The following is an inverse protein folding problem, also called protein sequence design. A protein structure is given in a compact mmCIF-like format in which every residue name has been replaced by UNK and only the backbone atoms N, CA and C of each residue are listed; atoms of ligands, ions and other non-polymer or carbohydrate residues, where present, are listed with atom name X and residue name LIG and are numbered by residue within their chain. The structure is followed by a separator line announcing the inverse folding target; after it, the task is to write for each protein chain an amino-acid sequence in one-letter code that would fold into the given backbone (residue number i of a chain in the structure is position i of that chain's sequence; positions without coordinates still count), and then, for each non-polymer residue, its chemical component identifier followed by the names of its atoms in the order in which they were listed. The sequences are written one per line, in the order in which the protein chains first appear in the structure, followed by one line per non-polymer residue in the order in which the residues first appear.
data_IF_426054906915
#
_entry.id   IF_426054906915
#
_cell.length_a   1.000
_cell.length_b   1.000
_cell.length_c   1.000
_cell.angle_alpha   90.00
_cell.angle_beta   90.00
_cell.angle_gamma   90.00
#
_symmetry.space_group_name_H-M   'P 1'
#
loop_
_entity.id
_entity.type
_entity.pdbx_description
1 polymer ?
#
# COMPACT_ATOMS: atom_id res chain seq x y z
N UNK A 1 -33.26 34.46 -9.46
CA UNK A 1 -31.80 33.76 -9.14
C UNK A 1 -32.66 32.71 -10.50
N UNK A 2 -31.82 32.44 -11.47
CA UNK A 2 -33.06 32.07 -12.91
C UNK A 2 -31.89 30.61 -12.67
N UNK A 3 -32.99 29.75 -12.57
CA UNK A 3 -33.42 28.27 -12.87
C UNK A 3 -33.78 27.89 -14.30
N UNK A 4 -32.83 28.35 -15.02
CA UNK A 4 -33.12 27.64 -16.58
C UNK A 4 -33.06 26.11 -16.28
N UNK A 5 -34.61 25.94 -16.46
CA UNK A 5 -34.81 24.53 -17.00
C UNK A 5 -34.02 24.02 -17.75
N UNK A 6 -33.61 23.25 -17.60
CA UNK A 6 -32.59 22.45 -18.73
C UNK A 6 -33.59 21.53 -19.17
N UNK A 7 -32.94 21.57 -20.76
CA UNK A 7 -33.63 20.63 -21.70
C UNK A 7 -33.82 19.50 -21.03
N UNK A 8 -34.90 18.76 -21.82
CA UNK A 8 -34.87 17.27 -21.71
C UNK A 8 -33.23 16.81 -22.24
N UNK A 9 -32.93 16.86 -23.22
CA UNK A 9 -31.02 16.69 -23.75
C UNK A 9 -30.57 16.83 -22.75
N UNK A 10 -30.14 17.68 -21.87
CA UNK A 10 -29.12 18.53 -21.01
C UNK A 10 -29.31 17.35 -20.21
N UNK A 11 -30.64 16.94 -19.18
CA UNK A 11 -31.04 16.11 -18.67
C UNK A 11 -30.16 14.85 -18.53
N UNK A 12 -30.88 14.00 -19.88
CA UNK A 12 -30.76 12.86 -20.62
C UNK A 12 -28.46 12.92 -20.86
N UNK A 13 -27.96 13.99 -21.18
CA UNK A 13 -26.96 13.80 -21.03
C UNK A 13 -25.65 13.63 -19.44
N UNK A 14 -26.34 14.71 -18.53
CA UNK A 14 -26.26 14.46 -17.36
C UNK A 14 -26.22 13.11 -16.83
N UNK A 15 -27.59 12.06 -16.90
CA UNK A 15 -27.52 11.26 -16.31
C UNK A 15 -26.46 9.96 -16.82
N UNK A 16 -26.16 10.29 -18.43
CA UNK A 16 -25.39 9.42 -19.44
C UNK A 16 -24.07 10.22 -18.68
N UNK A 17 -23.35 11.03 -18.59
CA UNK A 17 -21.89 11.14 -18.33
C UNK A 17 -21.99 10.77 -16.39
N UNK A 18 -22.79 10.43 -15.94
CA UNK A 18 -21.78 10.71 -14.22
C UNK A 18 -22.61 8.97 -14.23
N UNK A 19 -23.18 8.36 -15.22
CA UNK A 19 -23.26 6.67 -14.83
C UNK A 19 -21.88 6.58 -15.64
N UNK A 20 -21.52 6.93 -16.69
CA UNK A 20 -20.36 6.59 -17.52
C UNK A 20 -18.82 6.61 -16.45
N UNK A 21 -19.05 8.13 -15.82
CA UNK A 21 -17.82 8.44 -14.93
C UNK A 21 -17.51 7.68 -13.65
N UNK A 22 -18.85 7.23 -13.06
CA UNK A 22 -19.36 6.10 -12.10
C UNK A 22 -18.28 4.68 -12.71
N UNK A 23 -18.83 4.21 -13.82
CA UNK A 23 -18.46 2.94 -14.45
C UNK A 23 -17.14 3.01 -14.98
N UNK A 24 -16.57 3.84 -15.23
CA UNK A 24 -15.22 4.01 -15.70
C UNK A 24 -14.49 3.88 -14.40
N UNK A 25 -14.71 5.23 -12.77
CA UNK A 25 -14.43 5.33 -11.88
C UNK A 25 -13.64 3.79 -11.30
N UNK A 26 -15.56 2.89 -10.92
CA UNK A 26 -15.57 1.24 -10.41
C UNK A 26 -14.28 0.64 -11.11
N UNK A 27 -14.17 0.34 -12.77
CA UNK A 27 -13.08 -0.35 -12.79
C UNK A 27 -11.99 -0.20 -13.43
N UNK A 28 -11.43 1.18 -13.24
CA UNK A 28 -10.11 1.55 -12.95
C UNK A 28 -10.16 0.75 -11.44
N UNK A 29 -10.45 1.41 -10.12
CA UNK A 29 -10.55 1.39 -9.29
C UNK A 29 -10.38 -0.63 -8.65
N UNK A 30 -10.96 -1.32 -9.22
CA UNK A 30 -11.23 -2.65 -9.32
C UNK A 30 -9.97 -3.29 -9.91
N UNK A 31 -9.59 -2.65 -11.36
CA UNK A 31 -8.40 -3.31 -12.02
C UNK A 31 -6.93 -3.01 -11.51
N UNK A 32 -7.02 -1.58 -10.84
CA UNK A 32 -5.59 -0.87 -10.09
C UNK A 32 -5.64 -1.47 -8.52
N UNK A 33 -6.56 -1.65 -8.05
CA UNK A 33 -6.74 -2.52 -6.65
C UNK A 33 -5.95 -4.53 -6.93
N UNK A 34 -6.69 -4.63 -7.72
CA UNK A 34 -6.55 -6.14 -8.11
C UNK A 34 -5.24 -6.44 -8.95
N UNK A 35 -4.31 -5.55 -9.03
CA UNK A 35 -2.95 -5.53 -9.87
C UNK A 35 -2.19 -5.48 -8.51
N UNK A 36 -2.05 -4.09 -7.48
CA UNK A 36 -1.38 -3.63 -6.79
C UNK A 36 -1.67 -4.96 -5.65
N UNK A 37 -3.03 -5.41 -5.62
CA UNK A 37 -3.08 -6.85 -4.20
C UNK A 37 -2.19 -7.68 -4.90
N UNK A 38 -2.14 -8.01 -6.08
CA UNK A 38 -1.17 -9.40 -6.37
C UNK A 38 0.58 -8.92 -6.45
N UNK A 39 0.54 -7.87 -6.64
CA UNK A 39 2.04 -7.44 -6.42
C UNK A 39 2.27 -7.16 -4.74
N UNK A 40 1.46 -6.78 -4.11
CA UNK A 40 1.95 -6.20 -2.71
C UNK A 40 1.98 -7.84 -2.09
N UNK A 41 0.79 -8.88 -2.60
CA UNK A 41 1.35 -9.90 -2.05
C UNK A 41 2.44 -10.89 -2.44
N UNK A 42 2.71 -10.63 -3.52
CA UNK A 42 3.96 -11.49 -4.44
C UNK A 42 5.59 -11.26 -3.61
N UNK A 43 5.63 -9.51 -3.25
CA UNK A 43 6.91 -9.15 -2.91
C UNK A 43 6.90 -8.89 -1.31
N UNK A 44 6.11 -8.76 -0.58
CA UNK A 44 5.72 -7.98 0.72
C UNK A 44 4.61 -8.85 1.82
N UNK A 45 3.72 -9.91 1.08
CA UNK A 45 2.64 -10.43 1.66
C UNK A 45 3.12 -11.03 2.97
N UNK A 46 3.96 -11.80 3.25
CA UNK A 46 4.34 -12.20 4.48
C UNK A 46 4.50 -11.26 5.33
N UNK A 47 5.13 -10.41 5.63
CA UNK A 47 5.33 -8.93 6.12
C UNK A 47 3.90 -8.07 6.63
N UNK A 48 3.10 -8.31 5.48
CA UNK A 48 1.59 -8.10 5.94
C UNK A 48 0.40 -8.99 6.64
N UNK A 49 1.17 -10.68 6.29
CA UNK A 49 0.26 -11.38 6.90
C UNK A 49 0.04 -11.68 8.38
N UNK A 50 1.29 -11.26 8.86
CA UNK A 50 1.64 -11.93 10.35
C UNK A 50 2.12 -11.05 11.36
N UNK A 51 1.93 -10.94 12.25
CA UNK A 51 2.00 -10.09 13.84
C UNK A 51 3.51 -10.44 13.92
N UNK A 52 3.77 -11.37 14.39
CA UNK A 52 5.30 -11.44 14.29
C UNK A 52 6.62 -11.34 13.41
N UNK A 53 5.95 -10.95 11.89
CA UNK A 53 6.79 -10.64 11.19
C UNK A 53 7.17 -8.79 11.15
N UNK A 54 5.54 -8.64 11.72
CA UNK A 54 5.76 -7.03 11.68
C UNK A 54 7.34 -6.34 12.40
N UNK A 55 8.51 -6.46 12.22
CA UNK A 55 9.66 -5.85 12.50
C UNK A 55 9.91 -4.79 12.54
N UNK A 56 11.60 -4.43 12.95
CA UNK A 56 11.83 -2.95 13.13
C UNK A 56 12.66 -2.27 11.90
N UNK A 57 13.49 -4.21 11.10
CA UNK A 57 14.38 -3.90 10.03
C UNK A 57 13.47 -4.15 8.53
N UNK A 58 12.61 -5.17 8.56
CA UNK A 58 12.47 -5.44 6.92
C UNK A 58 10.97 -5.16 6.76
N UNK A 59 10.27 -5.53 7.38
CA UNK A 59 9.23 -4.60 7.18
C UNK A 59 8.91 -3.10 7.02
N UNK A 60 9.55 -1.96 7.76
CA UNK A 60 9.70 -0.92 7.31
C UNK A 60 10.44 -0.71 6.29
N UNK A 61 10.85 -1.21 5.33
CA UNK A 61 12.00 -1.51 4.12
C UNK A 61 11.12 -1.92 3.24
N UNK A 62 10.67 -3.45 3.36
CA UNK A 62 10.24 -3.96 1.98
C UNK A 62 8.58 -3.40 1.64
N UNK A 63 7.68 -3.48 2.64
CA UNK A 63 6.33 -2.95 2.35
C UNK A 63 6.52 -1.42 1.95
N UNK A 64 7.43 -0.73 2.21
CA UNK A 64 7.03 1.00 1.55
C UNK A 64 7.94 0.72 0.19
N UNK A 65 8.53 0.36 -0.12
CA UNK A 65 8.95 -0.52 -1.66
C UNK A 65 8.45 -0.80 -2.53
N UNK A 66 7.72 -2.17 -2.16
CA UNK A 66 6.68 -2.46 -2.65
C UNK A 66 5.36 -1.99 -2.90
N UNK A 67 4.94 -1.00 -2.21
CA UNK A 67 3.76 -0.75 -1.97
C UNK A 67 3.60 1.00 -2.64
N UNK A 68 4.40 1.91 -2.94
CA UNK A 68 4.30 2.68 -3.84
C UNK A 68 4.35 2.62 -5.24
N UNK A 69 4.85 1.10 -5.53
CA UNK A 69 4.60 1.09 -7.16
C UNK A 69 3.49 2.00 -7.64
N UNK A 70 2.55 0.69 -7.37
CA UNK A 70 0.85 1.21 -8.15
C UNK A 70 0.31 2.72 -7.70
N UNK A 71 0.18 3.19 -6.31
CA UNK A 71 0.20 4.37 -6.30
C UNK A 71 0.95 5.08 -7.21
N UNK A 72 2.66 5.25 -7.58
CA UNK A 72 3.11 6.01 -8.46
C UNK A 72 2.53 6.49 -9.63
N UNK A 73 2.36 4.61 -10.57
CA UNK A 73 2.12 4.45 -11.40
C UNK A 73 0.44 4.96 -12.07
N UNK A 74 -0.43 5.08 -10.98
CA UNK A 74 -1.75 5.32 -10.98
C UNK A 74 -2.17 6.86 -10.82
N UNK A 75 -0.97 7.45 -10.45
CA UNK A 75 -0.94 8.63 -9.69
C UNK A 75 -0.69 9.07 -11.34
N UNK A 76 0.50 8.35 -12.18
CA UNK A 76 0.83 9.02 -13.32
C UNK A 76 -0.13 9.27 -14.57
N UNK A 77 -0.70 8.07 -14.48
CA UNK A 77 -1.65 7.94 -15.43
C UNK A 77 -3.35 8.79 -15.54
N UNK A 78 -3.14 8.94 -13.86
CA UNK A 78 -4.71 9.77 -13.27
C UNK A 78 -4.78 11.40 -13.32
N UNK A 79 -3.07 11.67 -12.75
CA UNK A 79 -2.89 13.22 -12.89
C UNK A 79 -2.31 13.82 -14.37
N UNK A 80 -1.60 12.98 -15.17
CA UNK A 80 -1.40 13.75 -16.72
C UNK A 80 -2.51 13.70 -17.63
N UNK A 81 -3.57 13.08 -17.03
CA UNK A 81 -5.02 12.84 -18.22
C UNK A 81 -6.00 13.68 -17.69
N UNK A 82 -6.52 13.79 -16.47
CA UNK A 82 -7.57 14.10 -15.67
C UNK A 82 -7.17 15.07 -14.07
N UNK A 83 -5.96 14.89 -14.40
CA UNK A 83 -5.83 16.03 -12.88
C UNK A 83 -6.59 15.56 -11.52
N UNK A 84 -6.55 14.17 -11.52
CA UNK A 84 -7.46 13.74 -10.19
C UNK A 84 -6.51 13.42 -9.23
N UNK A 85 -6.67 14.48 -8.01
CA UNK A 85 -5.37 14.08 -7.04
C UNK A 85 -5.73 13.15 -6.02
N UNK A 86 -6.38 12.40 -6.28
CA UNK A 86 -6.46 10.68 -4.93
C UNK A 86 -5.74 9.50 -5.80
N UNK A 87 -4.55 9.33 -7.06
CA UNK A 87 -4.60 8.22 -7.54
C UNK A 87 -4.22 7.12 -6.19
N UNK A 88 -3.00 7.80 -5.50
CA UNK A 88 -2.28 6.92 -4.21
C UNK A 88 -3.32 6.52 -3.32
N UNK A 89 -4.09 7.35 -2.81
CA UNK A 89 -5.20 7.51 -1.97
C UNK A 89 -6.55 6.09 -2.25
N UNK A 90 -6.87 6.37 -3.84
CA UNK A 90 -7.80 5.53 -4.65
C UNK A 90 -6.94 3.41 -4.20
N UNK A 91 -5.72 3.58 -4.83
CA UNK A 91 -4.97 2.40 -5.11
C UNK A 91 -5.15 1.63 -2.90
N UNK A 92 -4.27 2.21 -2.45
CA UNK A 92 -4.23 2.15 -1.06
C UNK A 92 -5.51 1.72 0.05
N UNK A 93 -6.73 2.58 -0.59
CA UNK A 93 -8.05 2.21 -0.02
C UNK A 93 -8.13 1.01 -0.30
N UNK A 94 -8.20 0.50 -1.90
CA UNK A 94 -8.65 -0.75 -2.07
C UNK A 94 -7.85 -1.78 -1.80
N UNK A 95 -6.61 -1.55 -1.65
CA UNK A 95 -5.89 -2.30 -0.92
C UNK A 95 -6.27 -2.89 0.31
N UNK A 96 -6.20 -1.55 1.29
CA UNK A 96 -6.97 -1.85 2.48
C UNK A 96 -8.07 -2.76 2.91
N UNK A 97 -8.76 -2.26 1.89
CA UNK A 97 -10.49 -3.05 1.85
C UNK A 97 -10.21 -4.72 0.98
N UNK A 98 -9.71 -4.80 0.30
CA UNK A 98 -8.96 -6.28 0.22
C UNK A 98 -8.53 -7.06 1.00
N UNK A 99 -7.65 -6.15 1.55
CA UNK A 99 -6.87 -7.07 2.78
C UNK A 99 -7.77 -7.61 4.13
N UNK A 100 -8.72 -6.55 4.56
CA UNK A 100 -9.63 -6.87 5.77
C UNK A 100 -10.96 -8.07 4.85
N UNK A 101 -11.37 -7.91 3.94
CA UNK A 101 -11.96 -8.49 3.38
C UNK A 101 -11.21 -10.18 3.76
N UNK A 102 -10.18 -10.24 2.83
CA UNK A 102 -9.60 -11.74 3.21
C UNK A 102 -8.93 -12.18 4.25
N UNK A 103 -8.98 -11.35 5.05
CA UNK A 103 -8.27 -11.49 6.82
C UNK A 103 -9.70 -12.14 6.80
N UNK A 104 -10.88 -11.40 7.36
CA UNK A 104 -12.36 -11.77 7.87
C UNK A 104 -12.54 -13.26 7.13
N UNK A 105 -12.76 -13.02 5.50
CA UNK A 105 -13.50 -14.28 5.31
C UNK A 105 -12.32 -15.47 5.18
N UNK A 106 -11.11 -15.30 4.65
CA UNK A 106 -10.18 -16.42 4.74
C UNK A 106 -9.79 -16.59 6.06
N UNK A 107 -8.57 -16.02 6.32
CA UNK A 107 -8.01 -16.72 7.43
C UNK A 107 -8.61 -16.44 8.70
N UNK A 108 -9.94 -15.74 9.22
CA UNK A 108 -10.49 -15.55 10.53
C UNK A 108 -11.85 -16.83 10.10
N UNK A 109 -12.65 -16.53 9.42
CA UNK A 109 -13.69 -16.92 9.44
C UNK A 109 -13.53 -18.62 8.73
N UNK A 110 -12.56 -18.74 7.59
CA UNK A 110 -12.31 -20.01 7.14
C UNK A 110 -10.96 -20.77 7.73
N UNK A 111 -9.75 -20.30 8.23
CA UNK A 111 -8.47 -21.03 8.64
C UNK A 111 -8.59 -20.50 9.96
N UNK A 112 -9.44 -20.22 10.75
CA UNK A 112 -9.23 -19.92 12.21
C UNK A 112 -8.44 -19.14 12.75
N UNK A 113 -7.39 -18.68 12.37
CA UNK A 113 -6.89 -17.45 12.48
C UNK A 113 -7.15 -16.27 13.25
N UNK A 114 -6.62 -15.67 14.64
CA UNK A 114 -7.82 -15.06 15.18
C UNK A 114 -6.91 -13.45 14.61
N UNK A 115 -7.67 -12.41 14.41
CA UNK A 115 -7.82 -11.30 13.46
C UNK A 115 -6.79 -10.75 14.51
N UNK A 116 -6.10 -10.56 15.69
CA UNK A 116 -4.90 -10.05 16.32
C UNK A 116 -3.49 -10.48 15.60
N UNK A 117 -3.56 -11.96 15.19
CA UNK A 117 -2.12 -12.37 14.38
C UNK A 117 -2.41 -12.16 12.99
N UNK A 118 -3.25 -11.80 12.47
CA UNK A 118 -3.43 -11.43 10.75
C UNK A 118 -3.62 -9.86 10.32
N UNK A 119 -4.18 -9.00 10.74
CA UNK A 119 -4.61 -7.60 10.66
C UNK A 119 -3.26 -7.27 9.83
N UNK A 120 -3.31 -6.50 8.62
CA UNK A 120 -3.12 -5.63 7.74
C UNK A 120 -2.21 -4.26 8.34
N UNK A 121 -1.46 -4.02 8.04
CA UNK A 121 -0.74 -2.70 7.82
C UNK A 121 -1.89 -1.50 7.44
N UNK A 122 -1.94 -0.52 7.21
CA UNK A 122 -2.15 0.87 6.90
C UNK A 122 -1.33 1.30 6.11
N UNK A 123 -1.72 1.81 4.93
CA UNK A 123 -1.01 2.78 3.99
C UNK A 123 -1.99 4.40 4.00
N UNK A 124 -2.77 4.57 4.24
CA UNK A 124 -3.65 5.55 3.89
C UNK A 124 -3.05 7.07 4.29
N UNK A 125 -2.37 7.10 5.49
CA UNK A 125 -1.68 8.16 5.51
C UNK A 125 -0.34 8.97 5.09
N UNK A 126 0.48 7.91 4.35
CA UNK A 126 1.47 7.67 3.51
C UNK A 126 0.77 8.63 1.95
N UNK A 127 -0.30 7.61 1.48
CA UNK A 127 -1.20 8.07 0.39
C UNK A 127 -1.52 9.44 -0.05
N UNK A 128 -1.83 9.84 1.73
CA UNK A 128 -2.72 11.26 1.39
C UNK A 128 -1.47 11.84 1.28
N UNK A 129 -0.59 11.86 1.91
CA UNK A 129 0.51 12.92 1.86
C UNK A 129 1.40 12.76 0.67
N UNK A 130 1.44 11.95 -0.11
CA UNK A 130 1.53 11.44 -1.32
C UNK A 130 0.88 12.38 -2.56
N UNK A 131 -0.26 12.06 -2.82
CA UNK A 131 -1.41 12.62 -3.48
C UNK A 131 -1.33 14.35 -3.17
N UNK A 132 -1.51 14.58 -2.26
CA UNK A 132 -1.12 16.21 -1.26
C UNK A 132 -0.11 16.98 -2.27
N UNK A 133 1.15 16.31 -1.98
CA UNK A 133 2.46 16.76 -2.98
C UNK A 133 2.06 16.92 -3.95
N UNK A 134 1.50 15.99 -4.57
CA UNK A 134 1.53 16.07 -6.07
C UNK A 134 0.41 17.26 -6.94
N UNK A 135 -0.37 17.57 -5.87
CA UNK A 135 -1.67 18.40 -5.82
C UNK A 135 -1.34 20.23 -5.74
N UNK A 136 -0.18 19.68 -4.78
CA UNK A 136 0.16 21.29 -4.07
C UNK A 136 1.20 21.37 -5.26
N UNK A 137 2.19 20.89 -5.46
CA UNK A 137 3.44 21.39 -6.18
C UNK A 137 3.10 21.08 -7.74
N UNK A 138 2.24 20.23 -8.03
CA UNK A 138 2.01 19.64 -9.59
C UNK A 138 3.52 19.65 -10.11
N UNK A 139 4.23 18.73 -9.61
CA UNK A 139 5.13 18.17 -10.02
C UNK A 139 5.59 16.95 -9.51
N UNK A 140 5.71 16.21 -10.56
CA UNK A 140 5.82 14.75 -9.98
C UNK A 140 7.56 14.61 -9.74
N UNK A 141 8.42 15.20 -10.15
CA UNK A 141 9.76 15.35 -9.44
C UNK A 141 9.93 15.89 -7.82
N UNK A 142 8.80 16.88 -7.83
CA UNK A 142 9.17 16.90 -6.11
C UNK A 142 8.37 15.66 -5.23
N UNK A 143 7.02 15.33 -5.75
CA UNK A 143 6.60 14.26 -5.40
C UNK A 143 7.72 13.02 -5.15
N UNK A 144 8.13 12.95 -6.01
CA UNK A 144 9.27 11.74 -6.12
C UNK A 144 10.15 12.15 -5.19
N UNK A 145 10.72 13.57 -4.80
CA UNK A 145 12.16 13.51 -3.82
C UNK A 145 11.36 13.67 -2.38
N UNK A 146 10.39 14.09 -2.41
CA UNK A 146 9.79 14.72 -0.96
C UNK A 146 8.77 13.56 -0.76
N UNK A 147 7.76 12.91 -1.29
CA UNK A 147 6.74 12.43 -1.40
C UNK A 147 7.10 10.80 -1.12
N UNK A 148 8.06 10.47 -1.96
CA UNK A 148 8.61 9.18 -1.77
C UNK A 148 9.48 9.36 -0.39
N UNK A 149 9.85 9.77 -0.05
CA UNK A 149 10.93 10.18 0.99
C UNK A 149 10.06 9.80 2.25
N UNK A 150 8.86 11.29 2.42
CA UNK A 150 7.78 10.74 3.59
C UNK A 150 6.77 9.41 3.49
N UNK A 151 6.63 8.87 2.43
CA UNK A 151 6.61 7.49 1.99
C UNK A 151 7.00 6.44 3.09
N UNK A 152 8.28 6.03 2.99
CA UNK A 152 8.66 5.51 4.22
C UNK A 152 9.08 5.77 5.35
N UNK A 153 9.38 7.01 5.70
CA UNK A 153 9.12 7.73 6.82
C UNK A 153 7.83 7.50 8.07
N UNK A 154 6.95 8.10 7.23
CA UNK A 154 5.39 7.78 7.80
C UNK A 154 4.68 6.40 7.80
N UNK A 155 5.06 5.13 6.83
CA UNK A 155 5.37 3.77 7.44
C UNK A 155 4.63 3.39 8.71
N UNK A 156 6.32 3.21 9.41
CA UNK A 156 6.08 2.70 11.31
C UNK A 156 5.35 3.34 12.01
N UNK A 157 5.60 4.76 11.92
CA UNK A 157 4.87 5.93 12.92
C UNK A 157 2.62 5.92 12.58
N UNK A 158 2.72 5.82 11.21
CA UNK A 158 1.24 5.23 11.12
C UNK A 158 0.52 4.38 11.49
N UNK A 159 1.75 2.96 11.74
CA UNK A 159 1.25 1.36 11.87
C UNK A 159 1.25 1.42 13.61
N UNK A 160 2.41 2.33 14.20
CA UNK A 160 2.55 1.99 15.30
C UNK A 160 1.39 2.22 16.26
N UNK A 161 0.48 2.55 16.70
CA UNK A 161 -0.62 2.38 17.09
C UNK A 161 -1.23 1.15 17.02
N UNK A 162 -1.48 0.49 16.12
CA UNK A 162 -1.75 -0.99 15.80
C UNK A 162 -0.70 -2.20 16.32
N UNK A 163 0.50 -2.22 16.50
CA UNK A 163 1.46 -2.83 16.55
C UNK A 163 1.85 -3.04 18.32
N UNK A 164 2.08 -1.65 18.87
CA UNK A 164 2.67 -1.38 20.25
C UNK A 164 2.41 -2.30 20.62
N UNK A 165 0.80 -3.11 21.00
CA UNK A 165 0.44 -3.61 22.05
C UNK A 165 1.33 -4.79 21.97
N UNK A 166 1.45 -5.92 21.14
CA UNK A 166 2.20 -6.54 20.44
C UNK A 166 3.40 -6.72 20.89
N UNK A 167 3.97 -5.32 20.58
CA UNK A 167 5.37 -5.57 21.41
C UNK A 167 5.85 -5.61 22.58
N UNK A 168 4.97 -5.25 23.50
CA UNK A 168 4.71 -5.89 24.81
C UNK A 168 5.69 -7.03 25.48
N UNK A 169 6.59 -7.18 26.37
CA UNK A 169 7.16 -8.12 26.90
C UNK A 169 6.52 -8.87 27.96
N UNK A 170 6.73 -10.57 27.41
CA UNK A 170 5.97 -11.72 28.23
C UNK A 170 6.96 -12.70 28.57
N UNK A 171 7.03 -13.18 29.85
CA UNK A 171 7.76 -14.48 30.12
C UNK A 171 7.03 -15.64 29.84
N UNK A 172 7.86 -16.11 29.06
CA UNK A 172 6.57 -17.64 28.91
C UNK A 172 7.57 -18.92 28.81
N UNK A 173 6.97 -19.72 29.89
CA UNK A 173 8.36 -21.37 30.13
C UNK A 173 9.72 -20.80 30.57
N UNK A 174 9.87 -19.70 31.00
CA UNK A 174 11.38 -18.77 31.28
C UNK A 174 11.98 -18.22 30.40
N UNK A 175 11.45 -18.09 29.04
CA UNK A 175 11.70 -17.03 28.01
C UNK A 175 11.09 -16.63 27.93
N UNK A 176 12.08 -14.77 27.55
CA UNK A 176 11.41 -13.40 27.06
C UNK A 176 10.77 -13.73 25.47
N UNK A 177 9.56 -13.54 25.34
CA UNK A 177 8.90 -13.40 24.28
C UNK A 177 8.11 -12.04 23.93
N UNK A 178 7.80 -11.32 22.73
CA UNK A 178 7.17 -10.13 22.83
C UNK A 178 5.38 -11.04 23.02
N UNK A 179 4.32 -10.34 22.89
CA UNK A 179 2.76 -10.77 22.75
C UNK A 179 2.65 -11.23 20.94
N UNK A 180 3.67 -10.75 20.22
CA UNK A 180 3.71 -10.95 19.28
C UNK A 180 3.90 -12.63 18.77
N UNK A 181 5.55 -12.70 19.06
CA UNK A 181 5.94 -13.98 19.36
C UNK A 181 5.25 -15.05 20.07
N UNK A 182 4.65 -14.69 20.79
CA UNK A 182 3.52 -15.76 21.63
C UNK A 182 2.08 -15.96 20.72
N UNK A 183 1.93 -15.15 20.58
CA UNK A 183 0.06 -15.48 19.39
C UNK A 183 0.49 -16.14 18.70
N UNK A 184 2.14 -16.28 18.14
CA UNK A 184 2.51 -17.05 16.85
C UNK A 184 2.42 -18.65 17.42
N UNK A 185 3.37 -18.46 18.27
CA UNK A 185 3.80 -19.97 18.98
C UNK A 185 2.44 -20.54 19.14
N UNK A 186 1.63 -19.93 19.43
CA UNK A 186 -0.33 -20.38 19.95
C UNK A 186 -0.90 -20.92 18.51
N UNK A 187 -0.44 -19.99 17.56
CA UNK A 187 -1.68 -20.11 16.72
C UNK A 187 -0.93 -21.11 15.53
N UNK A 188 -0.86 -21.95 15.59
CA UNK A 188 0.05 -23.12 14.51
C UNK A 188 -0.11 -22.57 12.90
N UNK A 189 0.50 -23.00 12.52
CA UNK A 189 0.65 -21.71 11.01
C UNK A 189 1.75 -23.83 10.48
N UNK A 190 1.00 -24.36 9.32
CA UNK A 190 1.51 -26.23 9.29
C UNK A 190 2.99 -25.80 8.11
N UNK A 191 2.84 -25.30 7.23
CA UNK A 191 3.76 -24.04 6.55
C UNK A 191 4.83 -23.27 6.70
N UNK A 192 4.67 -22.57 7.74
CA UNK A 192 5.51 -21.49 8.11
C UNK A 192 5.89 -21.39 9.33
N UNK A 193 7.42 -22.49 9.34
CA UNK A 193 8.53 -22.34 10.74
C UNK A 193 8.86 -20.89 10.92
N UNK A 194 8.84 -21.04 12.31
CA UNK A 194 10.04 -19.79 12.87
C UNK A 194 11.58 -19.59 12.16
N UNK A 195 11.62 -20.52 11.70
CA UNK A 195 12.84 -19.93 10.93
C UNK A 195 12.94 -19.79 9.46
N UNK A 196 11.87 -19.59 9.14
CA UNK A 196 11.34 -18.78 7.56
C UNK A 196 11.39 -17.54 7.74
N UNK A 197 11.11 -17.07 8.87
CA UNK A 197 11.00 -15.27 9.46
C UNK A 197 11.67 -14.59 8.74
N UNK A 198 12.04 -13.95 7.87
CA UNK A 198 12.78 -12.49 7.78
C UNK A 198 12.65 -11.63 8.77
N UNK A 199 13.16 -11.25 9.91
CA UNK A 199 13.02 -10.07 10.60
C UNK A 199 14.28 -9.94 11.30
N UNK A 200 14.55 -8.87 11.92
CA UNK A 200 15.98 -8.31 12.76
C UNK A 200 16.29 -9.36 13.67
N UNK A 201 17.26 -9.80 13.83
CA UNK A 201 17.93 -11.07 14.75
C UNK A 201 19.29 -10.22 14.74
N UNK A 202 19.48 -9.12 14.89
CA UNK A 202 21.04 -8.19 15.20
C UNK A 202 22.32 -8.42 14.20
N UNK A 203 22.72 -7.53 14.32
CA UNK A 203 24.21 -7.94 13.64
C UNK A 203 25.65 -7.18 14.90
N UNK A 204 26.57 -7.63 14.43
CA UNK A 204 27.45 -6.87 15.05
C UNK A 204 28.01 -5.29 14.53
N UNK A 205 26.82 -4.74 13.44
CA UNK A 205 27.49 -4.03 13.12
C UNK A 205 25.80 -2.88 13.65
N UNK A 206 25.16 -2.94 14.16
CA UNK A 206 24.20 -2.57 14.41
C UNK A 206 24.53 -1.60 15.91
N UNK A 207 24.41 -0.33 15.70
CA UNK A 207 23.94 0.68 17.20
C UNK A 207 22.97 0.26 17.51
N UNK A 208 22.61 0.04 18.88
CA UNK A 208 21.66 -0.32 19.66
C UNK A 208 20.22 0.79 19.57
N UNK A 209 19.03 0.63 19.19
CA UNK A 209 18.09 2.09 18.88
C UNK A 209 18.33 2.20 17.73
N UNK A 210 18.83 2.36 16.96
CA UNK A 210 18.92 3.02 15.88
C UNK A 210 18.19 2.76 14.50
N UNK A 211 17.68 1.30 14.68
CA UNK A 211 17.41 0.37 13.51
C UNK A 211 16.45 1.05 12.73
N UNK A 212 15.39 1.17 13.38
CA UNK A 212 14.11 1.80 12.79
C UNK A 212 14.27 2.75 11.90
N UNK A 213 15.00 4.33 12.38
CA UNK A 213 15.02 5.07 11.83
C UNK A 213 16.08 4.89 10.52
N UNK A 214 16.75 4.01 10.42
CA UNK A 214 17.59 3.47 9.45
C UNK A 214 16.88 3.13 8.40
N UNK A 215 16.04 2.26 9.16
CA UNK A 215 15.12 1.21 7.53
C UNK A 215 14.14 2.12 7.29
N UNK A 216 13.76 3.36 7.59
CA UNK A 216 12.34 3.93 7.38
C UNK A 216 12.75 4.75 6.22
N UNK A 217 14.03 5.71 6.73
CA UNK A 217 14.55 6.76 5.47
C UNK A 217 15.59 5.76 4.39
N UNK A 218 16.32 4.54 4.41
CA UNK A 218 16.62 4.27 3.47
C UNK A 218 15.34 3.31 2.66
N UNK A 219 14.40 2.83 3.40
CA UNK A 219 13.13 2.80 2.41
C UNK A 219 12.47 3.97 1.68
N UNK A 220 12.31 5.01 2.30
CA UNK A 220 12.00 6.32 1.53
C UNK A 220 13.11 6.54 0.79
N UNK A 221 14.48 6.61 0.58
CA UNK A 221 15.31 6.78 -0.37
C UNK A 221 14.75 5.79 -1.72
N UNK A 222 15.33 4.34 -1.57
CA UNK A 222 14.62 3.95 -2.49
C UNK A 222 12.81 3.98 -2.79
N UNK A 223 12.20 4.30 -2.14
CA UNK A 223 10.76 4.75 -2.68
C UNK A 223 11.09 5.79 -3.54
N UNK A 224 11.67 6.89 -3.56
CA UNK A 224 11.96 7.76 -4.36
C UNK A 224 12.39 6.77 -5.80
N UNK A 225 13.15 6.01 -6.12
CA UNK A 225 13.68 5.95 -6.99
C UNK A 225 12.67 4.54 -7.84
N UNK A 226 12.03 4.11 -7.18
CA UNK A 226 10.57 2.92 -7.34
C UNK A 226 9.53 4.27 -7.97
N UNK A 227 9.57 4.97 -6.91
CA UNK A 227 8.38 6.53 -7.78
C UNK A 227 9.00 6.96 -9.22
N UNK A 228 9.78 7.22 -9.24
CA UNK A 228 10.32 7.42 -10.79
C UNK A 228 10.02 6.49 -11.49
N UNK A 229 10.57 5.20 -12.12
CA UNK A 229 10.33 4.34 -12.51
C UNK A 229 8.97 3.79 -13.16
N UNK A 230 7.97 3.84 -11.91
CA UNK A 230 6.93 3.44 -11.88
C UNK A 230 6.22 4.62 -12.16
N UNK A 231 5.94 5.59 -12.06
CA UNK A 231 5.85 7.17 -12.96
C UNK A 231 6.23 6.67 -13.97
N UNK A 232 6.88 6.62 -14.82
CA UNK A 232 7.26 6.59 -16.24
C UNK A 232 6.40 5.06 -16.92
N UNK A 233 6.51 4.19 -15.86
CA UNK A 233 5.35 2.79 -16.54
C UNK A 233 4.05 3.21 -16.33
N UNK A 234 3.37 4.08 -15.34
CA UNK A 234 2.19 4.39 -14.67
C UNK A 234 1.73 5.39 -16.86
N UNK A 235 2.51 6.17 -16.86
CA UNK A 235 2.41 7.06 -17.90
C UNK A 235 2.91 6.15 -19.14
N UNK A 236 3.74 5.03 -19.32
CA UNK A 236 3.55 4.45 -20.61
C UNK A 236 2.51 3.67 -20.74
N UNK A 237 1.97 3.01 -19.78
CA UNK A 237 0.75 2.26 -19.56
C UNK A 237 -0.82 2.75 -20.45
N UNK A 238 -0.62 4.35 -20.16
CA UNK A 238 -1.69 5.24 -20.15
C UNK A 238 -1.20 5.90 -21.69
N UNK A 239 -0.73 5.50 -22.55
CA UNK A 239 -0.89 5.99 -23.82
C UNK A 239 -1.49 5.44 -24.82
N UNK A 240 -2.80 5.87 -25.42
CA UNK A 240 -3.39 5.26 -26.40
C UNK A 240 -2.34 5.40 -27.83
N UNK A 241 -1.69 4.40 -28.01
CA UNK A 241 -1.13 4.02 -29.18
C UNK A 241 -1.53 3.12 -29.95
N UNK A 242 -1.44 3.66 -31.33
CA UNK A 242 -2.35 2.55 -32.12
C UNK A 242 -1.17 1.92 -33.20
N UNK A 243 -1.13 0.47 -32.82
CA UNK A 243 0.26 -0.22 -34.04
C UNK A 243 -0.48 -0.14 -35.26
N UNK A 244 0.04 0.76 -36.62
CA UNK A 244 -0.08 -0.13 -37.80
C UNK A 244 -0.01 -1.28 -37.96
N UNK A 245 -0.40 -2.50 -38.52
CA UNK A 245 -0.16 -3.46 -38.44
C UNK A 245 0.84 -3.57 -40.45
N UNK A 246 1.75 -4.07 -40.23
CA UNK A 246 1.97 -4.79 -42.42
C UNK A 246 1.02 -5.32 -42.46
N UNK A 247 0.22 -4.93 -43.47
CA UNK A 247 -0.86 -5.96 -44.88
C UNK A 247 0.14 -6.68 -45.47
N UNK A 248 0.13 -8.16 -45.12
CA UNK A 248 0.35 -8.89 -45.87
C UNK A 248 -0.06 -8.79 -47.20
#
# INVERSE_FOLDING_TARGET
MNEQLLTQREIEADFVRKRFDLAVLLIIFLATVAAAWIHQQLFAGDWSFWIDLKDRMWWPVIVPIATICFPAAVQAALWTHWKFPAGATMVCFGLLLGQWLNRIINFWAWAKFPINLVFPETLLPQAIVLDGILMTTNNFVVTALVGGELWGLLFYPSNWPMIAPYHVPVLWEGQLLSVADLIQYQYIRTSTPEYLRMVETGTMRSFAGGVLGVSAFFSGFISIIMYFIWWYMGYFFAKPIYLKGKRI
#
